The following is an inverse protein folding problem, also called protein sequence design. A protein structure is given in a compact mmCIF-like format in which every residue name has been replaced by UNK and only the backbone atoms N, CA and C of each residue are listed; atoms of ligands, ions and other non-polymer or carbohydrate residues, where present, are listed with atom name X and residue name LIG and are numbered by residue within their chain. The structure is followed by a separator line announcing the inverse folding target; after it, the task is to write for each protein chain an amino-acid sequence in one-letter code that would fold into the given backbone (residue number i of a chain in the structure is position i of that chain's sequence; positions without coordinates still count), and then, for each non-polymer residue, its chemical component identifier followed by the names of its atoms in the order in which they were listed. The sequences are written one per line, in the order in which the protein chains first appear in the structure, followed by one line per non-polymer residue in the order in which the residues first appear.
data_IF_639024060878
#
_entry.id   IF_639024060878
#
_cell.length_a   1.000
_cell.length_b   1.000
_cell.length_c   1.000
_cell.angle_alpha   90.00
_cell.angle_beta   90.00
_cell.angle_gamma   90.00
#
_symmetry.space_group_name_H-M   'P 1'
#
loop_
_entity.id
_entity.type
_entity.pdbx_description
1 polymer ?
#
# COMPACT_ATOMS: atom_id res chain seq x y z
N UNK A 1 58.94 64.05 40.76
CA UNK A 1 57.94 63.57 40.94
C UNK A 1 57.51 62.43 40.07
N UNK A 2 57.38 61.42 39.90
CA UNK A 2 57.23 60.04 39.51
C UNK A 2 56.33 60.05 38.43
N UNK A 3 56.38 59.56 36.99
CA UNK A 3 55.09 58.08 36.74
C UNK A 3 54.16 58.96 35.54
N UNK A 4 53.86 58.40 34.60
CA UNK A 4 52.75 58.43 34.08
C UNK A 4 53.01 57.69 32.84
N UNK A 5 53.26 56.67 32.52
CA UNK A 5 53.64 56.22 30.93
C UNK A 5 52.57 56.43 30.10
N UNK A 6 52.38 56.96 28.98
CA UNK A 6 51.63 56.27 27.51
C UNK A 6 51.62 55.75 27.15
N UNK A 7 50.51 54.60 27.49
CA UNK A 7 49.85 52.88 26.66
C UNK A 7 49.89 53.41 25.34
N UNK A 8 51.06 52.73 24.28
CA UNK A 8 51.10 52.56 23.11
C UNK A 8 50.19 51.74 22.14
N UNK A 9 48.97 51.86 21.69
CA UNK A 9 48.48 51.06 20.98
C UNK A 9 48.85 50.25 20.18
N UNK A 10 49.32 49.19 20.70
CA UNK A 10 49.98 47.87 19.47
C UNK A 10 48.93 47.39 18.72
N UNK A 11 48.81 47.78 17.54
CA UNK A 11 48.41 46.94 16.65
C UNK A 11 48.52 45.48 16.50
N UNK A 12 47.49 44.63 16.77
CA UNK A 12 47.52 43.05 16.69
C UNK A 12 47.21 43.05 15.29
N UNK A 13 48.78 43.07 14.38
CA UNK A 13 48.71 41.89 12.92
C UNK A 13 48.45 40.48 13.60
N UNK A 14 47.51 40.23 12.87
CA UNK A 14 46.94 38.65 12.86
C UNK A 14 48.66 37.80 12.07
N UNK A 15 49.27 37.45 12.29
CA UNK A 15 50.08 36.51 11.78
C UNK A 15 49.44 35.33 11.60
N UNK A 16 48.90 35.32 10.58
CA UNK A 16 48.24 34.17 9.69
C UNK A 16 50.00 33.02 9.90
N UNK A 17 50.30 32.73 10.92
CA UNK A 17 51.23 31.14 10.39
C UNK A 17 50.70 29.98 10.19
N UNK A 18 50.95 30.10 8.48
CA UNK A 18 51.05 28.99 7.84
C UNK A 18 52.15 28.48 8.34
N UNK A 19 51.49 27.30 9.47
CA UNK A 19 52.29 26.30 9.47
C UNK A 19 52.66 25.39 8.37
N UNK A 20 53.71 25.82 7.51
CA UNK A 20 55.10 25.17 6.66
C UNK A 20 54.67 23.60 7.83
N UNK A 21 54.17 22.41 7.10
CA UNK A 21 55.10 21.38 7.81
C UNK A 21 56.50 20.95 7.58
N UNK A 22 56.82 21.68 8.93
CA UNK A 22 58.89 21.05 9.10
C UNK A 22 58.98 20.38 9.11
N UNK A 23 60.24 20.30 7.81
CA UNK A 23 60.85 19.15 7.48
C UNK A 23 61.51 18.11 8.35
N UNK A 24 60.43 16.93 8.62
CA UNK A 24 61.33 15.43 8.72
C UNK A 24 61.45 15.17 7.69
N UNK A 25 62.78 14.86 7.07
CA UNK A 25 62.98 14.09 6.35
C UNK A 25 62.78 12.78 5.32
N UNK A 26 62.65 12.12 4.45
CA UNK A 26 62.67 11.00 4.00
C UNK A 26 61.46 10.11 4.07
N UNK A 27 60.54 9.85 5.08
CA UNK A 27 59.50 8.58 5.88
C UNK A 27 58.26 9.25 4.62
N UNK A 28 57.90 10.60 4.40
CA UNK A 28 56.70 10.43 3.81
C UNK A 28 56.22 10.33 2.42
N UNK A 29 56.72 9.83 1.69
CA UNK A 29 56.93 9.60 0.43
C UNK A 29 57.21 7.96 -0.74
N UNK A 30 57.30 6.90 0.60
CA UNK A 30 56.99 5.47 -0.34
C UNK A 30 55.59 5.35 -0.12
N UNK A 31 54.85 5.25 -0.99
CA UNK A 31 53.87 4.62 -1.04
C UNK A 31 53.76 3.47 -1.71
N UNK A 32 54.83 2.40 -1.85
CA UNK A 32 54.98 1.57 -2.12
C UNK A 32 55.74 0.70 -1.25
N UNK A 33 54.72 -0.38 -0.69
CA UNK A 33 55.72 -1.24 0.16
C UNK A 33 56.42 -2.47 -0.30
N UNK A 34 57.88 -2.43 0.24
CA UNK A 34 58.70 -3.64 -0.52
C UNK A 34 57.87 -4.84 -0.31
N UNK A 35 58.29 -5.43 -1.05
CA UNK A 35 58.12 -7.61 -0.59
C UNK A 35 57.92 -7.94 0.79
N UNK A 36 59.49 -7.90 1.35
CA UNK A 36 59.62 -7.21 2.84
C UNK A 36 58.20 -6.93 3.75
N UNK A 37 58.01 -5.93 3.51
CA UNK A 37 56.69 -5.04 3.76
C UNK A 37 55.42 -4.99 4.02
N UNK A 38 55.45 -6.05 2.41
CA UNK A 38 54.09 -6.54 2.14
C UNK A 38 53.81 -7.91 3.03
N UNK A 39 54.55 -8.76 3.03
CA UNK A 39 54.68 -9.83 4.14
C UNK A 39 54.55 -10.21 5.39
N UNK A 40 55.59 -8.99 6.19
CA UNK A 40 55.42 -8.67 7.69
C UNK A 40 53.66 -7.74 7.81
N UNK A 41 53.26 -6.83 6.90
CA UNK A 41 51.65 -6.60 6.45
C UNK A 41 50.98 -7.74 7.07
N UNK A 42 51.10 -8.44 5.83
CA UNK A 42 49.89 -9.76 5.60
C UNK A 42 50.36 -10.72 6.79
N UNK A 43 51.47 -11.08 7.68
CA UNK A 43 51.57 -11.68 8.78
C UNK A 43 50.68 -11.12 9.86
N UNK A 44 50.56 -10.00 9.96
CA UNK A 44 49.92 -8.93 11.23
C UNK A 44 48.04 -9.23 10.89
N UNK A 45 48.07 -9.20 9.13
CA UNK A 45 46.77 -9.35 8.64
C UNK A 45 45.85 -10.89 9.29
N UNK A 46 46.63 -11.48 8.73
CA UNK A 46 46.88 -13.42 8.92
C UNK A 46 46.70 -13.45 10.71
N UNK A 47 47.66 -13.23 11.32
CA UNK A 47 47.37 -13.12 13.34
C UNK A 47 45.91 -12.49 13.41
N UNK A 48 45.75 -11.39 13.14
CA UNK A 48 44.37 -10.99 13.74
C UNK A 48 43.07 -10.67 12.98
N UNK A 49 43.53 -12.32 12.01
CA UNK A 49 41.89 -12.34 10.99
C UNK A 49 40.88 -12.68 11.64
N UNK A 50 40.44 -13.15 12.82
CA UNK A 50 39.72 -13.86 13.62
C UNK A 50 38.92 -12.89 14.40
N UNK A 51 39.65 -11.20 14.73
CA UNK A 51 39.10 -9.88 15.10
C UNK A 51 38.44 -9.29 14.02
N UNK A 52 38.22 -9.83 12.39
CA UNK A 52 37.27 -9.20 11.75
C UNK A 52 36.18 -9.50 11.70
N UNK A 53 35.09 -8.59 12.01
CA UNK A 53 34.03 -8.65 12.32
C UNK A 53 33.03 -8.33 10.99
N UNK A 54 32.09 -8.70 10.48
CA UNK A 54 31.49 -7.91 9.23
C UNK A 54 30.75 -6.58 9.58
N UNK A 55 31.04 -6.01 8.62
CA UNK A 55 30.54 -4.22 8.96
C UNK A 55 31.07 -3.77 9.98
N UNK A 56 32.43 -4.10 10.99
CA UNK A 56 33.37 -3.21 11.52
C UNK A 56 34.43 -3.47 10.99
N UNK A 57 34.93 -3.76 9.37
CA UNK A 57 35.94 -3.63 8.88
C UNK A 57 36.96 -2.21 9.33
N UNK A 58 36.48 -0.99 9.69
CA UNK A 58 37.09 -0.04 10.03
C UNK A 58 38.21 0.34 11.10
N UNK A 59 37.23 -0.47 12.25
CA UNK A 59 38.08 -1.03 13.54
C UNK A 59 39.37 -1.56 13.33
N UNK A 60 39.27 -3.03 12.61
CA UNK A 60 40.65 -3.55 11.90
C UNK A 60 41.51 -3.20 11.50
N UNK A 61 40.91 -2.61 10.17
CA UNK A 61 42.07 -1.64 9.34
C UNK A 61 43.08 -0.97 10.14
N UNK A 62 42.17 -0.01 11.15
CA UNK A 62 42.97 0.95 11.92
C UNK A 62 43.65 -0.07 13.03
N UNK A 63 43.41 -0.87 13.76
CA UNK A 63 44.19 -1.57 14.66
C UNK A 63 45.38 -2.49 13.70
N UNK A 64 45.37 -3.07 12.50
CA UNK A 64 46.25 -3.32 11.68
C UNK A 64 47.48 -2.17 11.09
N UNK A 65 46.80 -0.95 11.06
CA UNK A 65 47.50 0.02 10.87
C UNK A 65 48.34 0.57 12.10
N UNK A 66 48.04 0.77 13.27
CA UNK A 66 48.43 1.09 14.23
C UNK A 66 49.55 0.25 14.97
N UNK A 67 49.03 -1.33 14.57
CA UNK A 67 50.52 -2.49 15.10
C UNK A 67 51.83 -2.23 13.91
N UNK A 68 51.24 -2.04 12.80
CA UNK A 68 52.24 -2.12 11.34
C UNK A 68 52.99 -0.96 11.71
N UNK A 69 52.74 0.23 12.17
CA UNK A 69 53.70 1.41 12.32
C UNK A 69 54.86 0.64 13.71
N UNK A 70 53.68 0.75 15.02
CA UNK A 70 54.54 0.23 16.27
C UNK A 70 55.61 -0.77 16.60
N UNK A 71 55.60 -1.90 15.23
CA UNK A 71 55.87 -2.88 15.96
C UNK A 71 56.78 -3.24 14.24
N UNK A 72 56.44 -2.54 13.34
CA UNK A 72 57.09 -3.43 12.17
C UNK A 72 57.63 -2.54 11.56
N UNK A 73 57.57 -1.02 11.53
CA UNK A 73 57.74 0.32 11.41
C UNK A 73 57.30 0.59 9.90
N UNK A 74 55.93 0.59 9.36
CA UNK A 74 55.82 0.36 8.29
C UNK A 74 54.81 1.92 8.35
N UNK A 75 55.32 2.62 7.22
CA UNK A 75 55.08 3.35 6.95
C UNK A 75 53.65 4.09 6.78
N UNK A 76 52.63 3.39 6.60
CA UNK A 76 50.95 3.06 6.82
C UNK A 76 50.72 3.39 8.10
N UNK A 77 50.07 5.00 8.13
CA UNK A 77 49.33 5.73 9.51
C UNK A 77 47.80 5.70 9.30
N UNK A 78 47.49 5.55 8.36
CA UNK A 78 45.69 5.65 7.78
C UNK A 78 45.25 4.40 7.64
N UNK A 79 43.57 4.53 8.46
CA UNK A 79 42.85 3.02 7.86
C UNK A 79 42.80 2.58 6.15
N UNK A 80 42.30 3.77 5.78
CA UNK A 80 41.87 3.72 3.99
C UNK A 80 43.29 3.53 3.66
N UNK A 81 44.79 4.10 3.59
CA UNK A 81 46.35 3.53 3.30
C UNK A 81 46.19 2.01 3.63
N UNK A 82 46.20 1.58 5.07
CA UNK A 82 46.12 0.23 5.36
C UNK A 82 45.36 -0.96 4.14
N UNK A 83 43.96 -0.68 4.28
CA UNK A 83 42.95 -1.01 3.49
C UNK A 83 43.26 -1.00 1.65
N UNK A 84 43.66 0.15 1.36
CA UNK A 84 44.42 0.10 -0.01
C UNK A 84 45.31 -0.76 -0.21
N UNK A 85 46.26 -0.95 0.12
CA UNK A 85 47.40 -1.77 0.47
C UNK A 85 47.26 -2.94 0.49
N UNK A 86 46.54 -3.37 1.42
CA UNK A 86 45.79 -5.02 1.21
C UNK A 86 45.03 -5.42 0.35
N UNK A 87 44.01 -4.57 -0.07
CA UNK A 87 43.16 -4.95 -1.67
C UNK A 87 44.41 -4.94 -2.90
N UNK A 88 45.29 -3.62 -2.93
CA UNK A 88 45.72 -3.62 -4.19
C UNK A 88 47.58 -5.37 -4.18
N UNK A 89 47.34 -5.67 -2.79
CA UNK A 89 47.99 -6.93 -2.69
C UNK A 89 47.66 -8.60 -3.12
N UNK A 90 45.90 -8.25 -2.63
CA UNK A 90 45.54 -9.46 -2.74
C UNK A 90 45.17 -9.65 -4.39
N UNK A 91 45.08 -7.78 -5.01
CA UNK A 91 44.82 -8.05 -6.44
C UNK A 91 45.48 -8.79 -7.11
N UNK A 92 47.25 -8.30 -7.09
CA UNK A 92 48.56 -8.46 -7.48
C UNK A 92 48.38 -10.50 -7.33
N UNK A 93 48.22 -10.37 -5.82
CA UNK A 93 48.29 -11.98 -5.76
C UNK A 93 47.35 -12.93 -6.38
N UNK A 94 45.65 -12.65 -6.51
CA UNK A 94 44.71 -13.02 -7.98
C UNK A 94 45.34 -13.14 -9.52
N UNK A 95 45.94 -11.85 -9.63
CA UNK A 95 46.98 -11.77 -10.71
C UNK A 95 47.88 -13.12 -10.94
N UNK A 96 48.96 -13.48 -9.90
CA UNK A 96 49.75 -14.16 -10.05
C UNK A 96 49.09 -16.13 -9.92
N UNK A 97 48.04 -15.88 -9.17
CA UNK A 97 47.31 -17.18 -9.57
C UNK A 97 46.74 -17.88 -11.02
N UNK A 98 46.32 -16.45 -11.40
CA UNK A 98 46.00 -16.98 -12.99
C UNK A 98 46.81 -16.98 -14.14
N UNK A 99 48.21 -16.31 -13.82
CA UNK A 99 49.21 -16.58 -14.53
C UNK A 99 50.23 -17.66 -13.94
N UNK A 100 49.88 -18.71 -13.02
CA UNK A 100 50.65 -18.99 -12.83
C UNK A 100 50.49 -20.80 -13.40
N UNK A 101 52.07 -21.22 -13.77
CA UNK A 101 52.47 -22.01 -15.30
C UNK A 101 53.06 -23.14 -13.98
N UNK A 102 53.00 -24.30 -14.38
CA UNK A 102 53.68 -25.94 -14.31
C UNK A 102 55.00 -25.84 -14.17
N UNK A 103 55.75 -25.81 -13.29
CA UNK A 103 57.07 -25.85 -13.51
C UNK A 103 57.68 -24.12 -13.31
N UNK A 104 56.85 -23.01 -12.64
CA UNK A 104 57.61 -22.16 -12.33
C UNK A 104 58.01 -22.49 -10.96
N UNK A 105 59.26 -21.64 -11.41
CA UNK A 105 60.56 -21.40 -9.83
C UNK A 105 60.03 -20.23 -9.06
N UNK A 106 58.99 -20.07 -7.92
CA UNK A 106 58.84 -19.11 -7.03
C UNK A 106 60.08 -19.06 -6.07
N UNK A 107 59.99 -17.81 -5.33
CA UNK A 107 61.10 -17.34 -4.24
C UNK A 107 60.40 -17.71 -2.66
N UNK A 108 60.85 -18.46 -1.80
CA UNK A 108 60.54 -18.77 -0.77
C UNK A 108 59.53 -17.62 -0.13
N UNK A 109 60.13 -16.47 -0.02
CA UNK A 109 59.21 -14.48 -0.07
C UNK A 109 57.89 -14.95 -0.49
N UNK A 110 58.06 -15.09 -1.84
CA UNK A 110 56.53 -14.96 -2.95
C UNK A 110 55.34 -16.16 -2.40
N UNK A 111 56.15 -17.58 -2.44
CA UNK A 111 55.40 -18.50 -1.75
C UNK A 111 54.99 -18.46 -0.21
N UNK A 112 55.15 -17.79 1.02
CA UNK A 112 54.89 -17.43 1.97
C UNK A 112 54.01 -16.19 2.11
N UNK A 113 53.61 -14.99 0.77
CA UNK A 113 52.83 -14.11 0.58
C UNK A 113 51.33 -14.87 -0.21
N UNK A 114 52.53 -15.71 -0.69
CA UNK A 114 51.10 -16.55 -1.57
C UNK A 114 50.43 -17.18 -0.51
N UNK A 115 50.58 -17.81 0.63
CA UNK A 115 49.67 -18.27 1.50
C UNK A 115 49.56 -17.29 2.43
N UNK A 116 50.01 -16.53 2.98
CA UNK A 116 49.26 -15.35 3.83
C UNK A 116 48.11 -14.91 3.17
N UNK A 117 48.23 -14.46 1.62
CA UNK A 117 46.77 -14.59 0.98
C UNK A 117 45.82 -15.40 0.75
N UNK A 118 46.31 -16.60 0.61
CA UNK A 118 45.22 -18.00 0.38
C UNK A 118 44.71 -17.59 2.13
N UNK A 119 45.30 -17.96 3.05
CA UNK A 119 44.56 -17.90 4.13
C UNK A 119 43.57 -16.94 4.46
N UNK A 120 44.23 -15.26 4.08
CA UNK A 120 43.45 -14.47 4.11
C UNK A 120 41.94 -14.49 3.20
N UNK A 121 42.42 -14.76 1.82
CA UNK A 121 41.24 -14.95 0.69
C UNK A 121 39.99 -15.96 1.85
N UNK A 122 40.81 -17.09 2.47
CA UNK A 122 39.83 -18.18 3.06
C UNK A 122 38.83 -17.39 4.39
N UNK A 123 39.58 -16.67 5.58
CA UNK A 123 38.44 -15.65 5.82
C UNK A 123 37.42 -15.13 5.54
N UNK A 124 38.01 -14.28 4.33
CA UNK A 124 36.88 -13.39 3.91
C UNK A 124 36.00 -13.97 3.03
N UNK A 125 36.06 -15.16 2.26
CA UNK A 125 34.81 -16.26 1.80
C UNK A 125 34.28 -16.82 3.17
N UNK A 126 34.54 -16.67 4.33
CA UNK A 126 34.17 -17.90 5.10
C UNK A 126 33.22 -16.73 5.80
N UNK A 127 33.61 -15.05 6.48
CA UNK A 127 32.50 -14.17 6.60
C UNK A 127 31.66 -13.94 5.30
N UNK A 128 31.81 -13.72 4.18
CA UNK A 128 30.94 -13.75 3.05
C UNK A 128 29.49 -15.04 3.20
N UNK A 129 30.30 -16.11 3.22
CA UNK A 129 29.28 -16.89 3.30
C UNK A 129 28.44 -16.97 4.84
N UNK A 130 28.94 -16.67 5.95
CA UNK A 130 27.98 -16.18 7.03
C UNK A 130 26.55 -15.83 6.53
N UNK A 131 27.40 -14.13 6.06
CA UNK A 131 26.07 -13.16 5.58
C UNK A 131 25.26 -13.74 4.50
N UNK A 132 25.69 -14.65 3.27
CA UNK A 132 24.93 -15.25 2.47
C UNK A 132 23.98 -16.34 3.03
N UNK A 133 24.38 -16.94 4.36
CA UNK A 133 23.51 -18.16 4.79
C UNK A 133 22.27 -17.31 5.83
N UNK A 134 22.81 -16.59 6.78
CA UNK A 134 21.95 -15.95 7.83
C UNK A 134 21.59 -14.55 7.31
N UNK A 135 22.24 -13.99 6.82
CA UNK A 135 21.47 -12.67 6.75
C UNK A 135 20.40 -12.45 5.13
N UNK A 136 21.05 -13.09 4.04
CA UNK A 136 19.67 -12.88 2.55
C UNK A 136 18.86 -14.40 2.97
N UNK A 137 19.19 -15.60 3.80
CA UNK A 137 17.91 -16.60 3.83
C UNK A 137 17.17 -15.82 4.57
N UNK A 138 17.41 -14.81 5.81
CA UNK A 138 16.44 -14.64 6.41
C UNK A 138 15.96 -13.77 5.87
N UNK A 139 15.56 -12.96 5.39
CA UNK A 139 15.33 -11.94 4.49
C UNK A 139 14.63 -12.27 3.49
N UNK A 140 14.71 -13.55 2.46
CA UNK A 140 13.74 -13.89 1.49
C UNK A 140 12.56 -15.03 1.91
N UNK A 141 12.85 -15.42 2.97
CA UNK A 141 11.54 -16.84 3.55
C UNK A 141 10.25 -15.69 4.37
N UNK A 142 10.75 -14.62 5.23
CA UNK A 142 10.35 -14.54 6.01
C UNK A 142 9.36 -12.95 5.48
N UNK A 143 9.74 -12.31 4.81
CA UNK A 143 9.01 -11.42 4.29
C UNK A 143 8.11 -11.53 3.28
N UNK A 144 8.76 -12.10 2.36
CA UNK A 144 7.61 -12.42 0.71
C UNK A 144 6.68 -13.20 1.60
N UNK A 145 6.74 -14.28 2.04
CA UNK A 145 5.34 -14.82 2.31
C UNK A 145 4.42 -14.38 3.34
N UNK A 146 4.84 -13.28 4.15
CA UNK A 146 4.05 -12.62 5.19
C UNK A 146 3.42 -11.61 4.25
N UNK A 147 4.13 -10.40 3.11
CA UNK A 147 3.20 -9.96 2.08
C UNK A 147 2.77 -10.51 0.97
N UNK A 148 2.55 -11.76 0.67
CA UNK A 148 1.92 -12.44 -0.15
C UNK A 148 1.13 -12.81 0.65
N UNK A 149 1.19 -13.18 1.48
CA UNK A 149 -0.56 -13.84 2.28
C UNK A 149 -0.96 -12.57 2.76
N UNK A 150 -0.63 -11.32 3.09
CA UNK A 150 -1.22 -10.24 3.19
C UNK A 150 -2.15 -9.65 1.61
N UNK A 151 -1.54 -9.41 1.06
CA UNK A 151 -1.72 -9.26 -0.48
C UNK A 151 -3.08 -9.88 -1.05
N UNK A 152 -2.95 -11.64 -0.56
CA UNK A 152 -3.99 -12.08 -0.89
C UNK A 152 -5.11 -12.14 0.10
N UNK A 153 -4.76 -11.72 0.73
CA UNK A 153 -6.35 -11.49 2.26
C UNK A 153 -6.91 -10.17 1.70
N UNK A 154 -6.14 -9.08 1.34
CA UNK A 154 -6.46 -7.75 0.48
C UNK A 154 -7.32 -8.19 -0.61
N UNK A 155 -7.21 -8.89 -1.29
CA UNK A 155 -7.56 -9.32 -2.87
C UNK A 155 -9.11 -9.77 -2.44
N UNK A 156 -8.75 -10.81 -1.22
CA UNK A 156 -10.35 -11.46 -1.04
C UNK A 156 -11.12 -10.18 -0.49
N UNK A 157 -10.64 -9.49 0.31
CA UNK A 157 -11.36 -8.27 0.86
C UNK A 157 -11.94 -7.48 0.01
N UNK A 158 -11.22 -7.21 -1.10
CA UNK A 158 -11.77 -6.49 -1.97
C UNK A 158 -12.62 -7.03 -3.00
N UNK A 159 -12.52 -8.51 -3.15
CA UNK A 159 -14.09 -9.15 -3.37
C UNK A 159 -15.16 -9.03 -2.83
N UNK A 160 -15.11 -8.75 -1.73
CA UNK A 160 -16.66 -8.89 -0.92
C UNK A 160 -17.14 -7.37 -0.72
N UNK A 161 -16.26 -6.15 -0.83
CA UNK A 161 -16.53 -5.17 -0.75
C UNK A 161 -17.34 -4.66 -2.52
N UNK A 162 -16.63 -5.29 -3.17
CA UNK A 162 -17.49 -5.18 -4.80
C UNK A 162 -18.75 -5.77 -4.84
N UNK A 163 -18.96 -7.20 -4.14
CA UNK A 163 -20.69 -7.43 -3.69
C UNK A 163 -21.15 -6.96 -2.89
N UNK A 164 -20.61 -6.24 -1.81
CA UNK A 164 -21.26 -5.55 -1.27
C UNK A 164 -22.08 -4.28 -1.73
N UNK A 165 -21.07 -3.19 -2.82
CA UNK A 165 -21.23 -2.18 -3.34
C UNK A 165 -22.60 -2.88 -4.91
N UNK A 166 -22.29 -3.85 -4.94
CA UNK A 166 -23.11 -4.36 -6.34
C UNK A 166 -24.65 -4.59 -5.47
N UNK A 167 -24.87 -5.00 -3.47
CA UNK A 167 -25.93 -4.81 -3.16
C UNK A 167 -26.51 -3.61 -2.84
N UNK A 168 -25.57 -3.29 -2.32
CA UNK A 168 -25.74 -1.55 -1.72
C UNK A 168 -26.96 -0.60 -3.57
N UNK A 169 -26.10 -0.51 -4.36
CA UNK A 169 -26.65 0.02 -5.86
C UNK A 169 -27.86 -1.28 -6.31
N UNK A 170 -28.07 -1.98 -5.70
CA UNK A 170 -29.50 -2.76 -6.26
C UNK A 170 -30.27 -2.57 -5.29
N UNK A 171 -30.26 -2.28 -3.96
CA UNK A 171 -31.47 -1.56 -3.06
C UNK A 171 -31.41 -0.34 -3.09
N UNK A 172 -30.47 0.60 -3.65
CA UNK A 172 -30.62 1.74 -3.90
C UNK A 172 -31.51 2.14 -4.96
N UNK A 173 -31.73 1.24 -6.22
CA UNK A 173 -32.12 1.64 -7.60
C UNK A 173 -33.72 1.07 -6.70
N UNK A 174 -34.11 0.35 -6.12
CA UNK A 174 -35.26 -0.40 -5.68
C UNK A 174 -36.44 0.63 -4.93
N UNK A 175 -35.15 1.06 -3.97
CA UNK A 175 -35.67 2.42 -3.09
C UNK A 175 -36.01 3.32 -3.87
N UNK A 176 -35.70 3.78 -4.94
CA UNK A 176 -35.77 5.04 -5.67
C UNK A 176 -37.38 4.52 -6.96
N UNK A 177 -37.55 3.04 -7.32
CA UNK A 177 -38.70 2.80 -7.60
C UNK A 177 -39.46 3.19 -7.08
N UNK A 178 -39.52 2.67 -5.82
CA UNK A 178 -40.55 2.93 -4.58
C UNK A 178 -40.64 4.30 -4.54
N UNK A 179 -39.78 5.22 -4.16
CA UNK A 179 -39.92 6.88 -4.31
C UNK A 179 -40.91 7.50 -5.45
N UNK A 180 -40.45 7.12 -6.60
CA UNK A 180 -41.36 7.02 -7.51
C UNK A 180 -43.28 6.46 -7.89
N UNK A 181 -43.07 5.19 -7.29
CA UNK A 181 -44.46 5.23 -6.98
C UNK A 181 -45.36 5.61 -5.85
N UNK A 182 -45.01 5.91 -4.84
CA UNK A 182 -45.21 6.76 -3.85
C UNK A 182 -45.39 8.13 -4.47
N UNK A 183 -44.46 8.63 -5.04
CA UNK A 183 -45.18 9.80 -5.39
C UNK A 183 -46.44 10.02 -6.94
N UNK A 184 -46.35 8.88 -7.66
CA UNK A 184 -47.76 8.51 -8.34
C UNK A 184 -49.20 8.81 -7.55
N UNK A 185 -48.64 7.62 -6.50
CA UNK A 185 -50.11 7.67 -5.37
C UNK A 185 -50.39 8.50 -4.90
N UNK A 186 -49.34 9.65 -4.40
CA UNK A 186 -49.60 10.78 -3.83
C UNK A 186 -50.42 11.83 -4.93
N UNK A 187 -50.19 11.39 -6.00
CA UNK A 187 -50.60 12.66 -7.12
C UNK A 187 -52.25 11.79 -7.37
N UNK A 188 -52.41 10.72 -6.90
CA UNK A 188 -53.47 9.93 -7.43
C UNK A 188 -54.46 10.32 -5.96
N UNK A 189 -54.23 10.49 -4.89
CA UNK A 189 -54.92 10.94 -4.05
C UNK A 189 -55.35 12.19 -3.88
N UNK A 190 -54.74 12.55 -4.51
CA UNK A 190 -55.23 14.93 -4.70
C UNK A 190 -55.90 14.37 -5.68
N UNK A 191 -56.15 13.89 -6.85
CA UNK A 191 -57.29 13.81 -7.41
C UNK A 191 -58.34 13.28 -7.08
N UNK A 192 -58.38 12.12 -6.41
CA UNK A 192 -59.36 11.67 -5.80
C UNK A 192 -59.94 12.37 -4.83
N UNK A 193 -59.03 13.51 -3.95
CA UNK A 193 -59.34 14.13 -3.04
C UNK A 193 -59.81 15.54 -3.85
N UNK A 194 -59.60 16.09 -4.97
CA UNK A 194 -60.28 17.01 -5.86
C UNK A 194 -61.56 16.87 -6.05
N UNK A 195 -61.94 15.85 -7.06
CA UNK A 195 -62.86 15.20 -7.53
C UNK A 195 -64.05 15.11 -6.14
N UNK A 196 -63.75 14.62 -5.33
CA UNK A 196 -64.94 14.41 -3.98
C UNK A 196 -64.61 15.57 -3.64
N UNK A 197 -64.19 16.92 -3.91
CA UNK A 197 -64.81 18.54 -3.61
C UNK A 197 -65.50 18.62 -4.52
N UNK A 198 -65.78 18.23 -5.84
CA UNK A 198 -66.34 18.61 -6.75
C UNK A 198 -67.94 17.47 -6.71
N UNK A 199 -67.89 16.69 -6.55
CA UNK A 199 -69.14 15.80 -6.00
C UNK A 199 -69.92 16.36 -5.11
N UNK A 200 -68.94 16.94 -3.69
CA UNK A 200 -69.81 17.52 -2.76
C UNK A 200 -70.56 19.40 -2.86
N UNK A 201 -69.75 19.35 -4.03
CA UNK A 201 -70.00 20.76 -4.49
C UNK A 201 -71.61 20.69 -5.43
N UNK A 202 -71.93 19.64 -6.41
CA UNK A 202 -72.28 19.45 -7.28
C UNK A 202 -73.54 18.86 -6.35
N UNK A 203 -73.75 17.93 -5.60
CA UNK A 203 -74.48 17.78 -4.10
C UNK A 203 -75.23 18.77 -3.32
N UNK A 204 -74.31 19.98 -3.36
CA UNK A 204 -74.68 21.13 -2.88
C UNK A 204 -75.77 22.11 -3.41
N UNK A 205 -74.99 21.72 -4.90
CA UNK A 205 -76.28 22.99 -6.19
C UNK A 205 -77.11 22.39 -6.59
N UNK A 206 -77.33 20.74 -6.33
CA UNK A 206 -78.58 19.96 -6.93
C UNK A 206 -79.85 20.38 -5.10
N UNK A 207 -78.99 20.09 -4.06
CA UNK A 207 -80.10 20.90 -2.86
C UNK A 207 -80.51 22.03 -3.34
N UNK A 208 -80.02 23.04 -3.64
CA UNK A 208 -80.62 24.39 -3.75
C UNK A 208 -81.29 24.28 -4.90
N UNK A 209 -80.92 23.71 -5.88
CA UNK A 209 -81.61 23.66 -7.19
C UNK A 209 -83.19 22.97 -6.66
N UNK A 210 -83.35 21.46 -5.74
CA UNK A 210 -84.48 20.79 -5.77
C UNK A 210 -85.92 22.02 -4.45
N UNK A 211 -84.68 22.48 -3.68
CA UNK A 211 -85.15 23.82 -2.73
C UNK A 211 -85.53 24.78 -3.66
N UNK A 212 -85.42 25.48 -4.60
CA UNK A 212 -85.80 26.40 -5.87
C UNK A 212 -86.94 25.76 -6.75
N UNK A 213 -87.49 24.64 -6.70
CA UNK A 213 -88.45 23.56 -6.90
C UNK A 213 -89.48 23.44 -6.67
N UNK A 214 -89.07 23.57 -5.39
CA UNK A 214 -90.68 23.43 -4.33
C UNK A 214 -90.54 25.08 -3.99
N UNK A 215 -90.52 26.04 -4.46
CA UNK A 215 -91.23 27.07 -4.63
C UNK A 215 -92.13 27.95 -5.73
N UNK A 216 -92.89 27.17 -6.84
CA UNK A 216 -93.12 27.29 -8.06
C UNK A 216 -94.28 27.25 -7.43
N UNK A 217 -95.49 27.77 -8.00
CA UNK A 217 -96.85 27.61 -7.13
C UNK A 217 -97.59 27.08 -8.39
N UNK A 218 -97.19 26.33 -9.17
CA UNK A 218 -98.03 25.49 -10.80
C UNK A 218 -97.25 24.68 -11.04
N UNK A 219 -97.02 23.90 -10.77
CA UNK A 219 -96.80 22.09 -11.49
C UNK A 219 -97.24 21.05 -10.99
N UNK A 220 -97.53 20.15 -11.23
CA UNK A 220 -98.46 19.13 -10.64
C UNK A 220 -96.91 17.70 -10.19
N UNK A 221 -97.80 16.92 -8.90
CA UNK A 221 -96.30 15.82 -8.68
C UNK A 221 -96.18 15.05 -9.28
N UNK A 222 -94.72 14.86 -9.81
CA UNK A 222 -94.09 13.61 -10.27
C UNK A 222 -92.95 13.32 -9.56
N UNK A 223 -92.65 13.46 -8.50
CA UNK A 223 -91.54 13.24 -7.84
C UNK A 223 -91.32 11.93 -7.19
N UNK A 224 -91.85 10.75 -7.51
CA UNK A 224 -91.75 9.35 -6.41
C UNK A 224 -91.86 8.32 -7.78
N UNK A 225 -90.75 8.13 -8.77
CA UNK A 225 -90.56 6.88 -9.47
C UNK A 225 -89.31 6.59 -10.08
N UNK A 226 -88.43 7.80 -9.95
CA UNK A 226 -87.26 7.22 -10.54
C UNK A 226 -85.45 7.09 -9.43
N UNK A 227 -85.93 6.99 -8.40
CA UNK A 227 -84.94 6.05 -7.25
C UNK A 227 -84.61 4.48 -7.66
N UNK A 228 -85.63 3.45 -8.00
CA UNK A 228 -85.78 1.93 -7.80
C UNK A 228 -84.15 1.49 -9.13
N UNK A 229 -84.84 2.06 -9.51
CA UNK A 229 -83.69 1.48 -11.44
C UNK A 229 -82.28 2.03 -11.65
N UNK A 230 -81.66 3.10 -10.41
CA UNK A 230 -80.53 3.31 -10.84
C UNK A 230 -79.31 2.81 -9.83
N UNK A 231 -79.80 2.26 -8.45
CA UNK A 231 -79.38 1.97 -7.43
C UNK A 231 -78.95 0.15 -7.70
N UNK A 232 -79.54 -0.63 -8.26
CA UNK A 232 -78.92 -1.91 -8.69
C UNK A 232 -78.26 -1.98 -9.74
N UNK A 233 -78.15 -0.83 -10.73
CA UNK A 233 -77.19 -1.39 -12.09
C UNK A 233 -75.57 -0.48 -11.81
N UNK A 234 -75.51 0.14 -10.87
CA UNK A 234 -74.30 0.50 -10.15
C UNK A 234 -73.24 0.01 -9.44
N UNK A 235 -74.24 -0.78 -8.87
CA UNK A 235 -73.57 -1.76 -7.79
C UNK A 235 -72.59 -3.27 -8.12
N UNK A 236 -73.66 -3.64 -9.17
CA UNK A 236 -72.89 -4.81 -9.66
C UNK A 236 -71.51 -3.96 -10.47
N UNK A 237 -71.72 -3.60 -11.07
CA UNK A 237 -71.06 -2.83 -12.28
C UNK A 237 -69.58 -1.93 -11.94
N UNK A 238 -69.40 -1.66 -10.45
CA UNK A 238 -68.39 -1.50 -9.48
C UNK A 238 -67.80 -2.85 -8.94
N UNK A 239 -68.44 -3.59 -8.45
CA UNK A 239 -68.08 -4.82 -7.88
C UNK A 239 -67.42 -5.88 -8.94
N UNK A 240 -67.87 -5.82 -9.99
CA UNK A 240 -67.61 -6.58 -11.56
C UNK A 240 -65.90 -6.11 -11.72
N UNK A 241 -66.05 -4.94 -12.43
CA UNK A 241 -64.84 -4.62 -11.93
C UNK A 241 -64.01 -4.34 -11.54
N UNK A 242 -63.88 -3.89 -10.43
CA UNK A 242 -63.06 -4.08 -9.54
C UNK A 242 -62.07 -5.37 -9.43
N UNK A 243 -63.27 -6.24 -8.82
CA UNK A 243 -63.01 -7.50 -8.83
C UNK A 243 -61.93 -7.97 -10.26
N UNK A 244 -62.89 -7.82 -11.34
CA UNK A 244 -61.58 -8.42 -12.34
C UNK A 244 -60.70 -7.60 -12.79
N UNK A 245 -60.56 -6.27 -12.44
CA UNK A 245 -59.02 -5.65 -12.44
C UNK A 245 -57.92 -5.70 -11.89
N UNK A 246 -58.31 -5.68 -10.49
CA UNK A 246 -57.73 -6.77 -9.21
C UNK A 246 -57.28 -7.91 -9.43
N UNK A 247 -58.20 -8.63 -9.74
CA UNK A 247 -57.59 -9.93 -10.16
C UNK A 247 -57.10 -10.47 -11.35
N UNK A 248 -57.04 -9.94 -12.30
CA UNK A 248 -56.16 -9.68 -13.43
C UNK A 248 -54.95 -9.02 -13.01
N UNK A 249 -54.70 -7.82 -12.39
CA UNK A 249 -53.84 -7.05 -12.27
C UNK A 249 -52.58 -8.10 -10.76
N UNK A 250 -53.02 -8.73 -10.13
CA UNK A 250 -52.15 -9.44 -8.80
C UNK A 250 -52.05 -10.52 -9.48
N UNK A 251 -52.59 -11.37 -10.58
CA UNK A 251 -52.50 -12.64 -11.21
C UNK A 251 -51.45 -12.46 -12.36
N UNK A 252 -51.27 -11.25 -13.15
CA UNK A 252 -50.83 -11.35 -14.67
C UNK A 252 -49.40 -10.69 -13.96
N UNK A 253 -49.31 -9.90 -13.13
CA UNK A 253 -47.49 -9.31 -12.58
C UNK A 253 -47.09 -10.24 -11.45
N UNK A 254 -47.91 -10.92 -10.29
CA UNK A 254 -47.19 -11.85 -9.61
C UNK A 254 -46.88 -12.83 -9.89
N UNK A 255 -47.43 -13.31 -10.60
CA UNK A 255 -47.45 -14.90 -11.00
C UNK A 255 -46.08 -15.24 -11.74
N UNK A 256 -45.88 -14.25 -13.05
CA UNK A 256 -44.67 -14.50 -13.80
C UNK A 256 -43.35 -13.55 -12.79
N UNK A 257 -43.54 -13.16 -12.01
CA UNK A 257 -42.93 -12.68 -10.71
C UNK A 257 -42.29 -13.70 -10.18
N UNK A 258 -42.77 -14.46 -9.11
CA UNK A 258 -42.40 -15.37 -8.44
C UNK A 258 -41.91 -16.16 -9.34
N UNK A 259 -42.55 -16.66 -10.36
CA UNK A 259 -41.53 -17.78 -11.15
C UNK A 259 -40.53 -17.23 -11.84
N UNK A 260 -40.08 -16.04 -11.88
CA UNK A 260 -38.73 -15.51 -12.11
C UNK A 260 -37.76 -15.08 -11.10
N UNK A 261 -38.45 -15.26 -9.74
CA UNK A 261 -37.40 -15.32 -8.53
C UNK A 261 -37.12 -16.86 -8.38
N UNK A 262 -38.20 -17.81 -8.64
CA UNK A 262 -38.19 -19.47 -7.96
C UNK A 262 -36.89 -19.95 -9.56
N UNK A 263 -36.99 -19.34 -10.78
CA UNK A 263 -35.97 -20.00 -11.32
C UNK A 263 -34.82 -19.54 -11.33
N UNK A 264 -34.24 -18.18 -10.72
CA UNK A 264 -33.42 -17.32 -10.19
C UNK A 264 -32.33 -18.05 -8.86
N UNK A 265 -33.35 -18.57 -8.13
CA UNK A 265 -33.02 -19.74 -7.16
C UNK A 265 -32.57 -20.47 -7.81
N UNK A 266 -32.99 -21.48 -8.59
CA UNK A 266 -32.82 -22.51 -9.07
C UNK A 266 -31.45 -22.73 -9.42
N UNK A 267 -31.61 -21.63 -10.93
CA UNK A 267 -29.83 -21.21 -11.66
C UNK A 267 -29.18 -21.26 -11.04
N UNK A 268 -29.20 -19.99 -9.76
CA UNK A 268 -27.78 -19.84 -8.71
C UNK A 268 -27.69 -20.95 -7.43
N UNK A 269 -28.37 -22.06 -7.32
CA UNK A 269 -28.10 -22.99 -6.84
C UNK A 269 -27.61 -24.43 -7.10
N UNK A 270 -27.96 -24.66 -8.33
CA UNK A 270 -27.49 -25.68 -8.88
C UNK A 270 -26.17 -25.98 -9.75
N UNK A 271 -25.43 -24.92 -9.79
CA UNK A 271 -24.39 -25.18 -10.29
C UNK A 271 -23.37 -25.15 -9.34
N UNK A 272 -23.46 -25.32 -7.83
CA UNK A 272 -22.73 -25.43 -6.88
C UNK A 272 -22.67 -27.05 -5.86
N UNK A 273 -23.52 -28.02 -6.80
CA UNK A 273 -23.64 -29.24 -6.18
C UNK A 273 -23.44 -30.06 -7.11
N UNK A 274 -22.50 -29.90 -8.10
CA UNK A 274 -21.96 -31.04 -9.35
C UNK A 274 -20.56 -30.64 -9.26
N UNK A 275 -19.82 -30.10 -7.99
CA UNK A 275 -18.44 -30.50 -7.79
C UNK A 275 -18.39 -31.00 -6.55
#
# INVERSE_FOLDING_TARGET
MEAGPKMELKSYKRKNASLSPSSSPAKAQRTHLSLEEKIKLMRLVVQHKHELVDRKTSEFYAKIARIGYENEGLAIHTESACRNQIISIMRVYEQRLAHRQPGMKTTPEEDELDQLCDEWKARLSELQQYREKFLVGKRKCDCNDEINERLKKLTDDQQNVDMLVAKVNFLSKHLHDNEEKIMQLSARVEELYTDNKRIHQLLDHNDILAKMETHSPYGPPHSVNMNPNMTPNMTPNMGTNMGANMGTNMGTNMSPNMNAIRSGLHSSIAPNLDH
#
